data_IF_885951288077
#
_entry.id   IF_885951288077
#
_cell.length_a   1.000
_cell.length_b   1.000
_cell.length_c   1.000
_cell.angle_alpha   90.00
_cell.angle_beta   90.00
_cell.angle_gamma   90.00
#
_symmetry.space_group_name_H-M   'P 1'
#
loop_
_entity.id
_entity.type
_entity.pdbx_description
1 polymer ?
#
# COMPACT_ATOMS: atom_id res chain seq x y z
N UNK A 1 -11.98 -42.28 -35.06
CA UNK A 1 -10.75 -42.28 -34.74
C UNK A 1 -10.44 -40.93 -34.60
N UNK A 2 -10.82 -40.16 -33.55
CA UNK A 2 -10.52 -38.42 -33.65
C UNK A 2 -9.59 -38.57 -32.79
N UNK A 3 -7.93 -37.82 -32.95
CA UNK A 3 -7.20 -37.88 -32.61
C UNK A 3 -7.27 -35.98 -32.32
N UNK A 4 -8.07 -36.05 -30.77
CA UNK A 4 -8.16 -34.61 -30.14
C UNK A 4 -7.00 -34.57 -29.52
N UNK A 5 -6.43 -33.86 -30.41
CA UNK A 5 -4.52 -33.31 -29.62
C UNK A 5 -5.43 -32.09 -28.47
N UNK A 6 -5.30 -32.74 -27.47
CA UNK A 6 -5.33 -31.44 -26.05
C UNK A 6 -4.64 -30.90 -26.61
N UNK A 7 -4.72 -29.77 -26.12
CA UNK A 7 -4.09 -28.48 -26.20
C UNK A 7 -3.22 -28.61 -24.69
N UNK A 8 -2.10 -28.93 -24.47
CA UNK A 8 -1.12 -28.89 -23.88
C UNK A 8 -1.08 -27.56 -22.73
N UNK A 9 -1.40 -27.64 -21.79
CA UNK A 9 -1.29 -26.29 -21.11
C UNK A 9 -0.13 -26.77 -20.68
N UNK A 10 0.71 -25.43 -21.04
CA UNK A 10 2.07 -25.16 -20.76
C UNK A 10 1.93 -24.75 -19.40
N UNK A 11 1.82 -25.51 -18.29
CA UNK A 11 2.38 -25.31 -17.09
C UNK A 11 3.65 -24.96 -17.05
N UNK A 12 4.11 -23.72 -16.32
CA UNK A 12 4.96 -23.78 -15.65
C UNK A 12 5.78 -22.51 -16.56
N UNK A 13 4.74 -21.25 -16.90
CA UNK A 13 5.83 -20.11 -16.63
C UNK A 13 6.75 -19.94 -15.63
N UNK A 14 7.87 -20.41 -16.11
CA UNK A 14 9.37 -20.18 -14.97
C UNK A 14 8.95 -18.61 -14.08
N UNK A 15 8.93 -19.09 -13.01
CA UNK A 15 8.72 -17.90 -11.86
C UNK A 15 10.15 -16.67 -12.61
N UNK A 16 9.55 -15.60 -13.24
CA UNK A 16 10.60 -14.89 -13.74
C UNK A 16 11.09 -14.08 -12.26
N UNK A 17 12.38 -13.80 -11.83
CA UNK A 17 12.98 -13.50 -11.07
C UNK A 17 12.61 -12.08 -10.94
N UNK A 18 12.27 -11.25 -12.19
CA UNK A 18 11.60 -9.97 -12.30
C UNK A 18 10.54 -9.43 -11.15
N UNK A 19 9.38 -10.81 -11.55
CA UNK A 19 7.78 -10.71 -10.81
C UNK A 19 8.05 -11.25 -9.08
N UNK A 20 9.56 -11.66 -8.98
CA UNK A 20 9.93 -11.68 -7.65
C UNK A 20 10.14 -10.56 -7.17
N UNK A 21 11.07 -9.94 -7.37
CA UNK A 21 11.46 -8.84 -7.55
C UNK A 21 10.70 -7.77 -7.09
N UNK A 22 9.65 -7.48 -8.34
CA UNK A 22 8.57 -6.87 -8.22
C UNK A 22 7.70 -6.94 -6.77
N UNK A 23 6.81 -7.85 -6.82
CA UNK A 23 6.44 -8.00 -5.37
C UNK A 23 6.90 -7.94 -4.36
N UNK A 24 7.98 -7.90 -4.02
CA UNK A 24 8.92 -7.63 -2.96
C UNK A 24 9.01 -6.32 -2.41
N UNK A 25 9.15 -5.65 -3.95
CA UNK A 25 9.68 -4.06 -4.18
C UNK A 25 8.09 -3.43 -3.14
N UNK A 26 7.43 -3.94 -3.72
CA UNK A 26 5.52 -3.63 -3.32
C UNK A 26 5.47 -3.53 -1.82
N UNK A 27 5.58 -4.69 -1.49
CA UNK A 27 6.16 -5.32 -0.20
C UNK A 27 6.83 -4.46 1.26
N UNK A 28 7.81 -4.33 0.02
CA UNK A 28 8.88 -3.32 0.73
C UNK A 28 8.38 -1.72 1.33
N UNK A 29 7.83 -1.20 0.17
CA UNK A 29 7.10 0.05 0.33
C UNK A 29 6.41 -0.31 1.34
N UNK A 30 5.22 -1.16 1.61
CA UNK A 30 4.11 -1.00 2.25
C UNK A 30 4.64 -1.30 4.11
N UNK A 31 5.73 -1.71 4.46
CA UNK A 31 6.72 -1.96 5.29
C UNK A 31 7.13 -0.62 5.73
N UNK A 32 7.68 -0.16 5.12
CA UNK A 32 8.22 1.45 4.90
C UNK A 32 7.31 2.24 5.43
N UNK A 33 5.86 2.56 4.86
CA UNK A 33 5.25 3.15 5.20
C UNK A 33 4.78 2.66 7.22
N UNK A 34 4.52 1.09 6.89
CA UNK A 34 4.05 0.83 8.12
C UNK A 34 5.13 1.28 9.32
N UNK A 35 6.43 1.01 9.20
CA UNK A 35 7.47 1.43 10.13
C UNK A 35 7.24 3.04 10.34
N UNK A 36 7.19 3.90 9.05
CA UNK A 36 6.48 5.67 9.11
C UNK A 36 5.93 5.65 10.14
N UNK A 37 4.36 5.03 9.87
CA UNK A 37 3.11 5.33 11.11
C UNK A 37 3.81 4.64 12.73
N UNK A 38 4.71 4.11 12.50
CA UNK A 38 5.05 2.91 14.18
C UNK A 38 5.55 4.08 14.89
N UNK A 39 6.93 4.49 13.87
CA UNK A 39 7.67 5.76 14.53
C UNK A 39 6.81 6.77 14.83
N UNK A 40 6.49 7.41 14.26
CA UNK A 40 5.23 9.01 14.44
C UNK A 40 4.64 8.51 15.47
N UNK A 41 4.29 7.32 15.51
CA UNK A 41 2.65 7.27 16.85
C UNK A 41 3.39 6.60 18.08
N UNK A 42 4.70 6.14 18.13
CA UNK A 42 5.61 5.48 18.82
C UNK A 42 5.93 6.80 20.02
N UNK A 43 6.75 7.90 18.94
CA UNK A 43 7.89 8.65 18.84
C UNK A 43 6.24 9.59 19.62
N UNK A 44 5.24 10.30 19.03
CA UNK A 44 4.13 10.62 20.15
C UNK A 44 3.97 10.16 21.21
N UNK A 45 3.60 8.89 21.63
CA UNK A 45 3.65 8.36 22.59
C UNK A 45 4.85 8.06 23.86
N UNK A 46 6.00 8.05 23.28
CA UNK A 46 6.58 8.58 24.08
C UNK A 46 7.15 8.96 24.53
N UNK A 47 7.01 10.96 24.00
CA UNK A 47 6.63 11.97 24.31
C UNK A 47 5.83 12.57 25.12
N UNK A 48 4.43 11.85 25.43
CA UNK A 48 3.53 12.23 26.07
C UNK A 48 3.46 11.35 27.34
N UNK A 49 4.39 10.54 27.54
CA UNK A 49 4.62 9.52 28.75
C UNK A 49 5.96 10.33 29.43
N UNK A 50 6.51 11.34 28.66
CA UNK A 50 8.01 12.02 29.30
C UNK A 50 7.47 13.38 29.57
N UNK A 51 6.69 14.14 29.30
CA UNK A 51 6.32 15.53 28.82
C UNK A 51 5.00 15.52 30.02
N UNK A 52 3.89 14.71 30.06
CA UNK A 52 2.68 14.55 30.84
C UNK A 52 2.05 16.01 30.28
N UNK A 53 2.53 16.11 29.67
CA UNK A 53 2.32 18.23 28.43
C UNK A 53 1.16 17.87 27.94
N UNK A 54 0.83 16.38 26.82
CA UNK A 54 0.72 16.41 25.64
C UNK A 54 -0.65 16.06 25.67
N UNK A 55 -1.80 16.90 25.29
CA UNK A 55 -3.23 16.69 24.59
C UNK A 55 -2.91 16.62 23.40
N UNK A 56 -3.03 15.01 22.81
CA UNK A 56 -3.03 14.66 21.41
C UNK A 56 -3.84 15.67 20.38
N UNK A 57 -3.07 16.86 20.49
CA UNK A 57 -3.84 17.53 19.56
C UNK A 57 -3.79 17.04 18.21
N UNK A 58 -5.01 16.87 17.88
CA UNK A 58 -5.55 16.37 16.47
C UNK A 58 -5.82 17.14 15.48
N UNK A 59 -4.66 17.98 15.01
CA UNK A 59 -4.67 18.58 13.72
C UNK A 59 -4.89 18.01 12.93
N UNK A 60 -5.69 18.85 11.95
CA UNK A 60 -5.67 18.14 10.36
C UNK A 60 -5.03 17.81 9.87
N UNK A 61 -3.69 18.29 10.03
CA UNK A 61 -2.46 17.65 9.55
C UNK A 61 -1.88 16.28 10.13
N UNK A 62 -1.74 16.14 11.14
CA UNK A 62 -1.37 14.99 11.84
C UNK A 62 -2.33 13.97 11.39
N UNK A 63 -3.64 14.14 11.70
CA UNK A 63 -4.80 13.60 11.23
C UNK A 63 -4.75 12.65 9.69
N UNK A 64 -4.20 13.51 8.66
CA UNK A 64 -4.20 13.36 7.56
C UNK A 64 -2.80 12.18 7.05
N UNK A 65 -1.90 12.87 7.86
CA UNK A 65 -0.75 12.03 7.66
C UNK A 65 -0.86 10.88 8.43
N UNK A 66 -1.51 10.40 9.33
CA UNK A 66 -1.88 8.92 9.90
C UNK A 66 -2.63 8.30 8.81
N UNK A 67 -3.62 8.95 8.09
CA UNK A 67 -4.86 8.14 7.27
C UNK A 67 -3.46 7.89 6.31
N UNK A 68 -3.11 8.83 5.42
CA UNK A 68 -2.52 8.57 4.08
C UNK A 68 -1.40 7.88 4.41
N UNK A 69 -0.36 7.18 5.43
CA UNK A 69 0.44 6.53 5.69
C UNK A 69 0.30 5.17 5.99
N UNK A 70 -1.08 5.25 7.04
CA UNK A 70 -1.67 3.81 7.15
C UNK A 70 -2.32 3.45 6.06
N UNK A 71 -3.03 3.81 5.37
CA UNK A 71 -3.71 3.75 3.89
C UNK A 71 -2.72 3.25 2.64
N UNK A 72 -1.62 3.66 2.56
CA UNK A 72 -0.74 3.78 1.88
C UNK A 72 0.10 1.94 2.05
N UNK A 73 0.37 1.90 3.14
CA UNK A 73 0.41 1.23 3.56
C UNK A 73 -0.21 -0.53 3.46
N UNK A 74 -1.59 -0.43 4.29
CA UNK A 74 -2.78 -1.26 3.52
C UNK A 74 -2.82 -1.73 2.81
N UNK A 75 -2.84 -0.60 1.43
CA UNK A 75 -3.01 -0.34 -0.27
C UNK A 75 -2.21 -1.35 -0.68
N UNK A 76 -0.62 -0.61 -0.39
CA UNK A 76 0.80 -1.64 -0.59
C UNK A 76 0.72 -3.27 -0.75
N UNK A 77 0.44 -3.35 0.89
CA UNK A 77 0.04 -5.08 1.40
C UNK A 77 -0.69 -5.61 0.07
N UNK A 78 -2.12 -5.10 -0.16
CA UNK A 78 -3.30 -5.60 -0.28
C UNK A 78 -2.82 -6.29 -1.82
N UNK A 79 -1.78 -4.70 -2.63
CA UNK A 79 -1.46 -5.18 -4.01
C UNK A 79 0.00 -6.23 -4.09
N UNK A 80 0.51 -6.41 -3.45
CA UNK A 80 1.51 -7.36 -3.30
C UNK A 80 0.31 -8.74 -3.12
N UNK A 81 -0.31 -9.20 -2.33
CA UNK A 81 -1.48 -10.33 -1.92
C UNK A 81 -1.87 -10.79 -3.55
N UNK A 82 -2.24 -9.64 -4.12
CA UNK A 82 -3.25 -9.47 -5.15
C UNK A 82 -2.34 -10.10 -6.21
N UNK A 83 -1.18 -9.49 -6.50
CA UNK A 83 -0.22 -10.09 -7.61
C UNK A 83 0.20 -11.47 -6.91
N UNK A 84 0.52 -11.51 -6.05
CA UNK A 84 1.40 -12.59 -5.45
C UNK A 84 0.24 -14.22 -5.83
N UNK A 85 -0.87 -14.06 -5.62
CA UNK A 85 -2.15 -14.59 -6.17
C UNK A 85 -2.84 -14.74 -7.70
N UNK A 86 -2.22 -13.76 -8.18
CA UNK A 86 -2.88 -13.84 -9.49
C UNK A 86 -1.91 -12.88 -10.39
N UNK A 87 -0.61 -13.72 -11.07
CA UNK A 87 0.39 -12.59 -11.82
C UNK A 87 -0.04 -12.59 -13.03
N UNK A 88 -0.85 -13.63 -13.74
CA UNK A 88 -1.24 -13.27 -14.84
C UNK A 88 -1.87 -11.62 -15.49
N UNK A 89 -2.33 -11.02 -14.21
CA UNK A 89 -2.92 -9.66 -14.31
C UNK A 89 -2.14 -8.64 -13.37
N UNK A 90 -0.67 -8.80 -12.97
CA UNK A 90 -0.42 -8.02 -12.35
C UNK A 90 0.07 -6.67 -13.00
N UNK A 91 -0.04 -5.94 -14.10
CA UNK A 91 -0.18 -4.97 -14.27
C UNK A 91 -1.33 -4.43 -14.40
N UNK A 92 -2.66 -5.12 -14.48
CA UNK A 92 -3.67 -4.34 -14.19
C UNK A 92 -4.10 -3.93 -12.71
N UNK A 93 -3.80 -4.65 -12.26
CA UNK A 93 -3.62 -4.54 -10.73
C UNK A 93 -2.58 -3.48 -9.72
N UNK A 94 -1.55 -3.24 -10.80
CA UNK A 94 -0.44 -2.14 -10.73
C UNK A 94 -1.46 -1.06 -10.81
N UNK A 95 -1.93 -1.13 -12.07
CA UNK A 95 -2.33 0.37 -12.44
C UNK A 95 -3.70 0.57 -11.89
N UNK A 96 -4.68 -0.14 -11.33
CA UNK A 96 -5.55 0.07 -10.26
C UNK A 96 -5.53 0.29 -9.10
N UNK A 97 -3.98 0.15 -8.75
CA UNK A 97 -3.40 0.77 -7.46
C UNK A 97 -2.65 1.95 -7.50
N UNK A 98 -2.39 2.22 -8.88
CA UNK A 98 -1.82 3.76 -9.06
C UNK A 98 -2.69 4.18 -9.10
N UNK A 99 -4.08 4.25 -9.61
CA UNK A 99 -4.80 4.86 -10.03
C UNK A 99 -6.00 5.13 -8.70
N UNK A 100 -6.38 4.23 -8.02
CA UNK A 100 -6.36 4.55 -6.22
C UNK A 100 -5.61 4.98 -5.63
N UNK A 101 -4.18 5.28 -5.25
CA UNK A 101 -3.69 5.77 -4.72
C UNK A 101 -3.64 7.49 -5.01
N UNK A 102 -3.66 7.78 -6.91
CA UNK A 102 -3.77 8.74 -7.08
C UNK A 102 -5.25 9.79 -6.60
N UNK A 103 -6.33 8.77 -6.51
CA UNK A 103 -7.23 9.28 -6.45
C UNK A 103 -7.50 9.67 -4.68
N UNK A 104 -7.34 9.37 -3.86
CA UNK A 104 -6.93 9.29 -3.00
C UNK A 104 -6.20 10.19 -1.99
N UNK A 105 -4.75 10.35 -2.90
CA UNK A 105 -4.24 11.37 -2.22
C UNK A 105 -4.87 12.58 -2.98
N UNK A 106 -5.60 13.17 -4.51
CA UNK A 106 -6.18 14.18 -4.57
C UNK A 106 -7.40 14.45 -3.71
N UNK A 107 -8.40 13.76 -3.04
CA UNK A 107 -9.47 13.63 -1.98
C UNK A 107 -8.55 13.84 -0.74
N UNK A 108 -7.62 13.36 -0.04
CA UNK A 108 -6.63 13.98 1.03
C UNK A 108 -6.42 15.58 0.26
N UNK A 109 -6.15 16.14 -0.15
CA UNK A 109 -5.63 17.20 -0.41
C UNK A 109 -6.76 18.24 -0.38
N UNK A 110 -7.89 17.71 -1.27
CA UNK A 110 -9.14 18.63 -1.29
C UNK A 110 -10.04 18.66 0.11
N UNK A 111 -9.78 17.67 1.17
CA UNK A 111 -10.21 17.58 2.45
C UNK A 111 -9.60 18.53 3.53
N UNK A 112 -8.22 18.65 3.03
CA UNK A 112 -7.52 19.36 4.25
C UNK A 112 -6.88 20.84 3.30
N UNK A 113 -7.75 21.11 2.20
CA UNK A 113 -8.07 22.66 1.36
C UNK A 113 -8.95 23.15 1.92
N UNK A 114 -10.06 22.45 1.87
CA UNK A 114 -11.63 23.12 2.47
C UNK A 114 -11.54 23.01 4.03
N UNK A 115 -10.57 22.30 5.11
CA UNK A 115 -10.40 22.65 6.33
C UNK A 115 -9.89 23.50 6.31
N UNK A 116 -8.88 23.94 5.46
CA UNK A 116 -7.97 25.11 6.05
C UNK A 116 -8.23 26.60 5.40
N UNK A 117 -9.55 26.31 4.71
CA UNK A 117 -10.08 27.47 4.22
C UNK A 117 -11.15 27.98 5.36
#
# INVERSE_FOLDING_TARGET
MSKIKKKRFETASEISELDVKFYKIIQFSGWLFLFALIGFMGAWILLDSILELIVLDLTAMTFTFIIFIGTNSAISFALATKIKSNKAEKRKFFLDWLLGEFLFCMLAIFAVAAYVW
#
